data_IF_604423754162
#
_entry.id   IF_604423754162
#
_cell.length_a   1.000
_cell.length_b   1.000
_cell.length_c   1.000
_cell.angle_alpha   90.00
_cell.angle_beta   90.00
_cell.angle_gamma   90.00
#
_symmetry.space_group_name_H-M   'P 1'
#
loop_
_entity.id
_entity.type
_entity.pdbx_description
1 polymer ?
#
# COMPACT_ATOMS: atom_id res chain seq x y z
N UNK A 1 2.82 -3.01 12.98
CA UNK A 1 1.68 -2.10 12.11
C UNK A 1 0.26 -2.55 12.03
N UNK A 2 -1.09 -2.10 12.44
CA UNK A 2 -2.30 -2.76 12.43
C UNK A 2 -2.39 -2.76 10.65
N UNK A 3 -2.86 -3.99 10.25
CA UNK A 3 -3.79 -3.82 8.92
C UNK A 3 -4.38 -2.87 8.22
N UNK A 4 -5.07 -2.02 8.87
CA UNK A 4 -5.56 -0.67 8.28
C UNK A 4 -4.90 -0.08 8.27
N UNK A 5 -3.41 0.38 9.18
CA UNK A 5 -1.95 1.31 8.90
C UNK A 5 -1.34 1.21 7.62
N UNK A 6 -1.67 -0.76 7.15
CA UNK A 6 -1.35 -0.70 5.60
C UNK A 6 -2.16 -0.21 4.23
N UNK A 7 -3.08 -0.55 4.66
CA UNK A 7 -4.19 -0.33 3.55
C UNK A 7 -3.99 1.20 3.60
N UNK A 8 -4.03 2.01 4.79
CA UNK A 8 -4.31 3.52 4.51
C UNK A 8 -3.15 4.25 4.09
N UNK A 9 -2.00 3.26 3.71
CA UNK A 9 -0.74 4.23 3.54
C UNK A 9 -0.57 3.45 1.39
N UNK A 10 -1.57 2.72 0.98
CA UNK A 10 -1.32 2.32 -0.01
C UNK A 10 -1.53 3.23 -1.16
N UNK A 11 -2.21 4.53 -0.91
CA UNK A 11 -1.96 5.01 -2.16
C UNK A 11 -0.36 6.22 -2.40
N UNK A 12 0.24 6.70 -0.88
CA UNK A 12 1.46 6.85 -0.76
C UNK A 12 2.71 6.04 -1.51
N UNK A 13 2.10 4.43 -1.26
CA UNK A 13 3.53 3.23 -1.78
C UNK A 13 2.87 3.26 -3.23
N UNK A 14 1.81 3.76 -4.47
CA UNK A 14 1.73 3.84 -5.48
C UNK A 14 2.31 5.07 -5.90
N UNK A 15 2.07 5.78 -5.36
CA UNK A 15 2.91 6.90 -5.73
C UNK A 15 4.23 7.06 -5.30
N UNK A 16 4.89 6.45 -4.56
CA UNK A 16 6.55 6.02 -4.21
C UNK A 16 6.89 5.16 -5.23
N UNK A 17 5.84 4.21 -5.77
CA UNK A 17 6.87 2.95 -6.70
C UNK A 17 6.69 3.97 -8.18
N UNK A 18 5.46 4.81 -8.18
CA UNK A 18 5.71 5.47 -9.71
C UNK A 18 6.75 6.29 -9.83
N UNK A 19 7.19 7.02 -8.87
CA UNK A 19 8.07 8.11 -8.65
C UNK A 19 9.63 7.33 -8.58
N UNK A 20 9.39 6.24 -8.07
CA UNK A 20 11.00 5.61 -8.31
C UNK A 20 10.97 4.59 -9.57
N UNK A 21 10.17 4.58 -10.08
CA UNK A 21 10.24 4.01 -11.23
C UNK A 21 10.59 4.68 -12.76
N UNK A 22 9.95 6.05 -12.34
CA UNK A 22 10.56 7.61 -13.08
C UNK A 22 11.97 7.29 -13.25
N UNK A 23 12.59 7.70 -11.67
CA UNK A 23 13.86 8.59 -11.17
C UNK A 23 14.96 7.06 -11.69
N UNK A 24 14.47 5.81 -11.98
CA UNK A 24 15.13 4.79 -12.28
C UNK A 24 15.10 4.91 -13.98
N UNK A 25 14.44 5.29 -14.62
CA UNK A 25 14.05 5.42 -15.86
C UNK A 25 15.31 6.64 -16.50
N UNK A 26 15.31 7.74 -15.45
CA UNK A 26 16.42 9.08 -15.92
C UNK A 26 17.65 8.69 -15.24
N UNK A 27 17.76 7.67 -14.16
CA UNK A 27 18.83 7.25 -13.90
C UNK A 27 19.87 6.51 -14.74
N UNK A 28 19.16 5.51 -15.62
CA UNK A 28 19.58 4.51 -16.91
C UNK A 28 19.81 5.46 -18.00
N UNK A 29 19.05 7.02 -18.22
CA UNK A 29 19.86 7.53 -19.56
C UNK A 29 20.88 8.60 -18.98
N UNK A 30 20.71 8.83 -17.92
CA UNK A 30 22.10 10.35 -17.10
C UNK A 30 23.32 8.81 -16.69
N UNK A 31 23.29 7.78 -16.62
CA UNK A 31 24.30 7.02 -15.99
C UNK A 31 24.64 7.32 -14.61
N UNK A 32 23.92 8.15 -13.75
CA UNK A 32 24.21 8.07 -12.39
C UNK A 32 22.70 7.97 -11.53
N UNK A 33 23.16 7.39 -10.29
CA UNK A 33 22.13 7.35 -9.69
C UNK A 33 21.53 5.99 -9.11
N UNK A 34 21.72 5.03 -10.12
CA UNK A 34 20.99 4.09 -10.52
C UNK A 34 20.83 3.36 -9.49
N UNK A 35 22.16 2.97 -8.06
CA UNK A 35 21.81 2.42 -7.16
C UNK A 35 20.60 2.85 -6.07
N UNK A 36 20.25 3.95 -5.52
CA UNK A 36 19.53 4.40 -5.29
C UNK A 36 18.30 4.23 -5.74
N UNK A 37 17.91 4.79 -7.06
CA UNK A 37 16.87 4.70 -7.47
C UNK A 37 16.07 3.27 -7.54
N UNK A 38 16.90 2.58 -7.91
CA UNK A 38 16.59 0.70 -7.33
C UNK A 38 16.46 0.53 -6.27
N UNK A 39 17.27 0.89 -5.48
CA UNK A 39 16.69 0.64 -3.95
C UNK A 39 15.54 1.39 -3.14
N UNK A 40 14.69 2.85 -4.28
CA UNK A 40 13.75 3.22 -3.72
C UNK A 40 12.58 2.11 -4.36
N UNK A 41 12.75 2.16 -5.65
CA UNK A 41 12.20 1.22 -6.17
C UNK A 41 11.56 -0.28 -5.65
N UNK A 42 12.78 -0.98 -5.06
CA UNK A 42 12.52 -2.09 -4.71
C UNK A 42 11.82 -2.25 -2.78
N UNK A 43 11.71 -0.77 -2.00
CA UNK A 43 10.82 -0.61 -1.59
C UNK A 43 9.63 0.01 -1.37
N UNK A 44 9.33 0.24 -2.45
CA UNK A 44 8.16 0.88 -2.62
C UNK A 44 7.34 -0.53 -3.12
N UNK A 45 7.94 -1.45 -3.95
CA UNK A 45 7.57 -2.55 -4.69
C UNK A 45 7.05 -3.75 -3.32
N UNK A 46 7.92 -3.91 -2.27
CA UNK A 46 7.64 -4.41 -0.83
C UNK A 46 5.84 -3.85 -0.27
N UNK A 47 5.96 -2.84 -0.05
CA UNK A 47 5.02 -1.71 0.40
C UNK A 47 3.44 -2.12 -0.63
N UNK A 48 3.80 -2.20 -1.54
CA UNK A 48 2.42 -2.27 -2.49
C UNK A 48 2.58 -3.98 -2.59
N UNK A 49 3.34 -5.18 -2.30
CA UNK A 49 2.94 -6.41 -2.08
C UNK A 49 2.51 -6.62 -0.73
N UNK A 50 2.76 -6.29 0.24
CA UNK A 50 2.75 -6.04 1.31
C UNK A 50 0.81 -6.23 1.81
N UNK A 51 0.43 -4.65 0.81
CA UNK A 51 -0.95 -4.49 1.01
C UNK A 51 -1.97 -5.41 0.40
N UNK A 52 -0.91 -5.74 -1.39
CA UNK A 52 -1.80 -6.83 -1.83
C UNK A 52 -1.94 -8.26 -0.42
N UNK A 53 -1.17 -8.30 0.06
CA UNK A 53 -1.30 -9.70 0.71
C UNK A 53 -2.40 -9.70 1.81
N UNK A 54 -2.33 -8.42 2.52
CA UNK A 54 -4.05 -8.01 3.07
C UNK A 54 -5.01 -7.93 2.33
N UNK A 55 -5.29 -7.43 1.07
CA UNK A 55 -6.21 -7.70 0.22
C UNK A 55 -7.06 -9.03 0.30
N UNK A 56 -6.06 -9.59 0.11
CA UNK A 56 -5.83 -11.12 -0.32
C UNK A 56 -6.78 -12.03 1.22
N UNK A 57 -5.81 -11.51 1.88
CA UNK A 57 -6.37 -12.11 3.15
C UNK A 57 -7.44 -11.54 3.82
N UNK A 58 -8.19 -10.75 3.80
CA UNK A 58 -9.34 -10.22 3.91
C UNK A 58 -10.33 -10.20 2.58
N UNK A 59 -10.49 -10.26 1.58
CA UNK A 59 -11.30 -10.63 1.20
C UNK A 59 -11.64 -12.30 1.11
N UNK A 60 -10.19 -13.58 0.63
CA UNK A 60 -10.80 -14.93 1.35
C UNK A 60 -11.26 -15.30 2.92
N UNK A 61 -11.17 -14.30 3.83
CA UNK A 61 -11.61 -14.17 5.14
C UNK A 61 -13.15 -14.05 5.15
N UNK A 62 -13.42 -12.58 4.12
CA UNK A 62 -14.68 -12.22 4.46
C UNK A 62 -16.01 -12.30 3.38
N UNK A 63 -15.07 -12.64 2.32
CA UNK A 63 -15.97 -12.64 1.12
C UNK A 63 -15.70 -11.33 0.16
N UNK A 64 -15.51 -10.71 1.21
CA UNK A 64 -15.80 -9.11 0.82
C UNK A 64 -14.55 -7.74 0.62
N UNK A 65 -14.99 -7.03 -0.68
CA UNK A 65 -13.62 -6.22 -0.79
C UNK A 65 -13.26 -5.24 0.42
N UNK A 66 -11.73 -4.95 0.83
CA UNK A 66 -11.24 -4.62 2.26
C UNK A 66 -11.94 -3.18 2.48
N UNK A 67 -12.10 -2.63 1.06
CA UNK A 67 -13.17 -1.51 1.93
C UNK A 67 -14.56 -1.46 2.23
N UNK A 68 -14.98 -2.70 2.11
CA UNK A 68 -16.59 -3.13 2.51
C UNK A 68 -16.44 -3.16 4.09
N UNK A 69 -15.17 -4.21 4.29
CA UNK A 69 -14.81 -4.05 5.78
C UNK A 69 -14.46 -3.14 6.54
N UNK A 70 -13.45 -2.40 5.44
CA UNK A 70 -12.99 -1.13 6.79
C UNK A 70 -14.79 -0.24 6.89
N UNK A 71 -14.72 0.16 5.94
CA UNK A 71 -16.16 0.90 6.02
C UNK A 71 -17.54 0.17 7.29
N UNK A 72 -17.59 -0.90 7.33
CA UNK A 72 -18.61 -2.06 8.25
C UNK A 72 -17.84 -1.93 9.76
N UNK A 73 -16.66 -2.01 9.73
CA UNK A 73 -15.97 -1.96 10.88
C UNK A 73 -15.63 -0.40 11.52
N UNK A 74 -15.34 0.51 11.04
CA UNK A 74 -15.93 1.86 11.53
C UNK A 74 -17.21 2.37 11.53
N UNK A 75 -18.24 1.91 10.73
CA UNK A 75 -19.52 2.46 11.30
C UNK A 75 -19.82 1.28 12.76
N UNK A 76 -19.22 0.63 12.87
CA UNK A 76 -19.84 -0.62 13.84
C UNK A 76 -19.24 0.09 15.16
N UNK A 77 -17.78 0.47 15.10
CA UNK A 77 -16.96 1.30 16.43
C UNK A 77 -17.89 2.51 16.55
N UNK A 78 -18.20 3.08 15.68
CA UNK A 78 -19.17 4.53 15.67
C UNK A 78 -20.48 4.43 16.52
N UNK A 79 -21.12 3.32 16.10
CA UNK A 79 -22.24 2.89 17.15
C UNK A 79 -22.40 2.10 18.12
N UNK A 80 -21.03 1.43 18.49
CA UNK A 80 -21.11 0.67 19.57
C UNK A 80 -20.22 1.92 20.59
N UNK A 81 -19.76 3.15 20.32
CA UNK A 81 -19.24 4.45 21.04
C UNK A 81 -20.28 5.36 21.84
N UNK A 82 -21.73 4.89 21.28
CA UNK A 82 -22.95 5.80 21.68
C UNK A 82 -23.56 5.21 22.30
N UNK A 83 -23.31 3.90 23.29
CA UNK A 83 -24.53 3.43 24.26
C UNK A 83 -23.35 3.98 25.86
#
# INVERSE_FOLDING_TARGET
>A
MSAIATLTTLPDALAELEQAALLLLLAEQEGEGQQIARARLARAVAGVQSARGLVIELLEETGRPPLYVLAGGRIAVERSGTA
#
